data_IF_125639053324
#
_entry.id   IF_125639053324
#
_cell.length_a   1.000
_cell.length_b   1.000
_cell.length_c   1.000
_cell.angle_alpha   90.00
_cell.angle_beta   90.00
_cell.angle_gamma   90.00
#
_symmetry.space_group_name_H-M   'P 1'
#
loop_
_entity.id
_entity.type
_entity.pdbx_description
1 polymer ?
#
# COMPACT_ATOMS: atom_id res chain seq x y z
N UNK A 1 24.85 -13.24 59.59
CA UNK A 1 25.27 -14.19 58.23
C UNK A 1 24.64 -12.58 57.03
N UNK A 2 25.80 -12.33 56.45
CA UNK A 2 25.45 -10.85 55.85
C UNK A 2 24.83 -11.42 54.28
N UNK A 3 23.49 -10.84 54.12
CA UNK A 3 22.43 -11.22 52.37
C UNK A 3 23.34 -10.46 51.79
N UNK A 4 24.13 -11.32 50.61
CA UNK A 4 24.94 -10.95 49.65
C UNK A 4 23.77 -10.24 48.58
N UNK A 5 22.82 -10.26 48.46
CA UNK A 5 21.52 -9.46 47.65
C UNK A 5 21.75 -9.52 46.13
N UNK A 6 22.24 -10.98 46.20
CA UNK A 6 21.98 -11.06 44.60
C UNK A 6 21.54 -13.05 44.51
N UNK A 7 22.15 -13.83 46.10
CA UNK A 7 21.08 -14.79 46.19
C UNK A 7 19.55 -15.01 46.50
N UNK A 8 19.16 -13.70 46.90
CA UNK A 8 17.45 -13.38 47.50
C UNK A 8 16.80 -12.59 46.49
N UNK A 9 15.50 -13.69 46.06
CA UNK A 9 14.57 -13.03 45.21
C UNK A 9 13.79 -11.84 46.35
N UNK A 10 13.51 -10.87 45.48
CA UNK A 10 12.74 -9.25 45.94
C UNK A 10 11.66 -9.76 46.99
N UNK A 11 11.29 -9.24 47.92
CA UNK A 11 10.64 -9.37 48.88
C UNK A 11 8.83 -9.30 48.05
N UNK A 12 8.90 -8.59 47.12
CA UNK A 12 7.84 -8.38 46.24
C UNK A 12 7.37 -9.63 45.68
N UNK A 13 8.69 -10.25 44.86
CA UNK A 13 8.16 -11.72 44.28
C UNK A 13 7.87 -12.98 45.99
N UNK A 14 8.28 -12.92 46.25
CA UNK A 14 8.30 -13.62 47.33
C UNK A 14 6.56 -13.48 47.95
N UNK A 15 6.13 -12.29 48.30
CA UNK A 15 4.43 -12.34 48.57
C UNK A 15 3.48 -12.55 47.38
N UNK A 16 4.27 -13.33 46.20
CA UNK A 16 3.53 -13.65 45.34
C UNK A 16 2.72 -14.54 45.66
N UNK A 17 3.18 -15.93 46.17
CA UNK A 17 2.58 -17.11 46.85
C UNK A 17 3.45 -17.89 47.97
N UNK A 18 2.46 -18.81 48.72
CA UNK A 18 3.22 -19.33 49.92
C UNK A 18 4.46 -19.95 49.51
N UNK A 19 4.35 -20.67 48.03
CA UNK A 19 5.54 -21.81 47.91
C UNK A 19 6.39 -20.46 46.18
N UNK A 20 7.83 -21.10 46.65
CA UNK A 20 8.40 -20.52 45.31
C UNK A 20 7.99 -21.32 43.96
N UNK A 21 7.46 -22.20 43.46
CA UNK A 21 6.94 -22.43 42.56
C UNK A 21 5.86 -21.79 42.02
N UNK A 22 4.60 -21.73 42.92
CA UNK A 22 3.48 -20.75 42.69
C UNK A 22 4.17 -19.15 42.49
N UNK A 23 5.17 -18.92 43.30
CA UNK A 23 5.65 -17.39 43.18
C UNK A 23 6.39 -17.38 41.70
N UNK A 24 7.34 -18.72 41.29
CA UNK A 24 7.71 -18.42 39.83
C UNK A 24 6.65 -18.57 38.66
N UNK A 25 5.32 -19.22 38.82
CA UNK A 25 4.32 -19.63 38.18
C UNK A 25 3.60 -18.16 38.30
N UNK A 26 3.44 -17.35 39.02
CA UNK A 26 2.34 -16.19 38.84
C UNK A 26 3.65 -15.31 38.16
N UNK A 27 4.52 -15.35 38.27
CA UNK A 27 5.82 -13.83 37.63
C UNK A 27 6.01 -14.18 36.70
N UNK A 28 6.08 -15.84 35.58
CA UNK A 28 5.64 -16.25 34.44
C UNK A 28 4.70 -15.39 33.77
N UNK A 29 3.25 -15.56 34.61
CA UNK A 29 1.99 -15.07 34.22
C UNK A 29 2.36 -13.61 33.76
N UNK A 30 2.99 -12.78 35.05
CA UNK A 30 2.82 -11.51 34.89
C UNK A 30 4.27 -11.24 33.60
N UNK A 31 5.48 -11.78 33.42
CA UNK A 31 5.89 -11.47 32.36
C UNK A 31 5.08 -12.34 30.83
N UNK A 32 4.39 -13.18 30.35
CA UNK A 32 3.49 -13.30 29.34
C UNK A 32 2.74 -12.22 29.07
N UNK A 33 2.45 -11.36 30.22
CA UNK A 33 1.27 -10.29 29.72
C UNK A 33 1.40 -9.07 29.33
N UNK A 34 3.41 -8.66 30.32
CA UNK A 34 3.80 -7.92 29.34
C UNK A 34 5.11 -7.77 28.46
N UNK A 35 4.75 -9.16 27.85
CA UNK A 35 5.65 -9.46 26.74
C UNK A 35 5.28 -8.78 25.39
N UNK A 36 5.89 -7.84 24.94
CA UNK A 36 5.38 -7.16 23.85
C UNK A 36 5.24 -8.11 22.72
N UNK A 37 3.79 -8.13 22.60
CA UNK A 37 3.42 -8.63 20.66
C UNK A 37 3.44 -7.90 19.65
N UNK A 38 3.94 -8.64 18.63
CA UNK A 38 4.40 -8.31 17.62
C UNK A 38 2.93 -7.55 16.84
N UNK A 39 3.09 -6.30 16.74
CA UNK A 39 2.21 -5.40 15.86
C UNK A 39 1.44 -6.17 14.54
N UNK A 40 0.77 -6.49 14.32
CA UNK A 40 -0.11 -7.15 13.10
C UNK A 40 0.20 -5.99 12.17
N UNK A 41 1.20 -6.33 10.92
CA UNK A 41 0.86 -5.33 9.71
C UNK A 41 -0.72 -4.66 9.67
N UNK A 42 0.36 -2.77 9.37
CA UNK A 42 -1.27 -2.18 9.27
C UNK A 42 -1.87 -2.74 7.85
N UNK A 43 -3.42 -2.78 8.44
CA UNK A 43 -4.27 -2.94 7.51
C UNK A 43 -4.12 -1.70 6.51
N UNK A 44 -3.46 -1.60 5.37
CA UNK A 44 -3.42 -0.39 4.38
C UNK A 44 -4.82 -0.51 3.73
N UNK A 45 -6.00 0.40 3.37
CA UNK A 45 -7.15 0.04 2.46
C UNK A 45 -7.02 0.95 1.65
N UNK A 46 -6.08 1.61 1.67
CA UNK A 46 -5.84 2.72 -0.14
C UNK A 46 -6.36 2.12 -1.14
N UNK A 47 -5.39 0.63 -1.31
CA UNK A 47 -5.97 0.02 -3.14
C UNK A 47 -7.22 -0.43 -3.01
N UNK A 48 -7.93 -0.98 -1.89
CA UNK A 48 -9.28 -1.50 -1.82
C UNK A 48 -10.56 0.17 -2.15
N UNK A 49 -10.02 0.68 -1.24
CA UNK A 49 -10.91 2.16 -1.14
C UNK A 49 -10.55 2.75 -3.13
N UNK A 50 -9.13 2.88 -3.67
CA UNK A 50 -9.12 3.70 -4.70
C UNK A 50 -9.78 2.69 -5.73
N UNK A 51 -9.59 1.46 -5.57
CA UNK A 51 -10.07 0.63 -6.80
C UNK A 51 -11.36 0.57 -7.72
N UNK A 52 -12.20 0.35 -6.04
CA UNK A 52 -13.69 0.91 -6.09
C UNK A 52 -13.92 1.88 -6.28
N UNK A 53 -13.12 3.01 -6.17
CA UNK A 53 -13.77 4.36 -7.35
C UNK A 53 -13.51 4.52 -8.31
N UNK A 54 -12.18 3.73 -8.88
CA UNK A 54 -12.02 3.52 -10.39
C UNK A 54 -12.83 2.99 -10.68
N UNK A 55 -13.54 1.98 -10.57
CA UNK A 55 -13.97 0.78 -11.35
C UNK A 55 -15.46 1.08 -11.32
N UNK A 56 -16.66 2.27 -10.44
CA UNK A 56 -17.25 2.64 -10.20
C UNK A 56 -17.43 3.85 -10.57
N UNK A 57 -16.56 4.73 -11.05
CA UNK A 57 -16.49 5.80 -11.85
C UNK A 57 -16.16 5.48 -13.25
N UNK A 58 -15.82 4.35 -13.94
CA UNK A 58 -15.25 3.87 -15.33
C UNK A 58 -16.21 3.27 -15.50
N UNK A 59 -17.44 2.81 -14.72
CA UNK A 59 -19.20 1.65 -15.09
C UNK A 59 -20.25 2.85 -15.65
N UNK A 60 -19.77 4.40 -14.88
CA UNK A 60 -20.77 5.40 -14.94
C UNK A 60 -20.97 6.48 -16.11
N UNK A 61 -19.92 6.12 -16.22
CA UNK A 61 -19.10 7.13 -17.58
C UNK A 61 -19.02 7.45 -18.78
N UNK A 62 -19.50 7.61 -19.67
CA UNK A 62 -19.18 7.35 -21.30
C UNK A 62 -18.03 8.20 -21.33
N UNK A 63 -16.94 7.67 -21.91
CA UNK A 63 -15.77 8.44 -22.03
C UNK A 63 -15.65 9.28 -23.24
N UNK A 64 -17.04 9.40 -24.18
CA UNK A 64 -16.74 9.69 -24.65
C UNK A 64 -16.14 11.56 -25.20
N UNK A 65 -16.88 11.99 -24.72
CA UNK A 65 -17.12 14.10 -25.12
C UNK A 65 -16.92 14.88 -23.68
N UNK A 66 -16.07 14.39 -22.70
CA UNK A 66 -16.00 15.53 -21.56
C UNK A 66 -14.75 16.13 -20.96
N UNK A 67 -14.72 17.24 -21.47
CA UNK A 67 -13.56 17.88 -20.73
C UNK A 67 -13.99 18.27 -19.68
N UNK A 68 -13.04 17.20 -17.93
CA UNK A 68 -13.69 17.73 -16.64
C UNK A 68 -13.75 18.94 -16.75
N UNK A 69 -14.71 19.33 -15.62
CA UNK A 69 -14.39 20.69 -15.10
C UNK A 69 -13.22 21.30 -14.38
N UNK A 70 -12.51 22.51 -14.63
CA UNK A 70 -11.18 23.09 -14.41
C UNK A 70 -10.18 22.78 -15.29
N UNK A 71 -10.30 21.58 -16.61
CA UNK A 71 -9.66 22.08 -17.81
C UNK A 71 -9.66 23.03 -18.99
N UNK A 72 -8.79 23.38 -19.42
CA UNK A 72 -9.10 24.77 -20.22
C UNK A 72 -8.35 23.50 -21.53
N UNK A 73 -9.02 24.38 -22.82
CA UNK A 73 -8.40 23.57 -23.87
C UNK A 73 -7.38 24.33 -24.22
N UNK A 74 -6.53 23.71 -24.28
CA UNK A 74 -4.85 24.44 -24.91
C UNK A 74 -5.17 24.82 -26.58
N UNK A 75 -4.84 26.43 -26.82
CA UNK A 75 -4.96 26.95 -28.14
C UNK A 75 -4.45 26.25 -29.41
N UNK A 76 -4.24 24.75 -29.34
CA UNK A 76 -3.04 24.09 -30.16
C UNK A 76 -4.00 22.66 -30.35
N UNK A 77 -5.53 22.74 -29.48
CA UNK A 77 -5.80 21.31 -29.42
C UNK A 77 -6.70 21.38 -30.59
N UNK A 78 -6.18 21.85 -31.84
CA UNK A 78 -6.77 21.52 -33.02
C UNK A 78 -6.65 20.16 -33.10
N UNK A 79 -7.84 19.55 -33.63
CA UNK A 79 -8.22 18.03 -33.61
C UNK A 79 -6.94 17.70 -34.80
N UNK A 80 -6.14 16.93 -34.13
CA UNK A 80 -5.09 16.33 -34.39
C UNK A 80 -5.33 15.29 -35.59
N UNK A 81 -5.68 15.50 -37.12
CA UNK A 81 -5.91 15.14 -38.03
C UNK A 81 -5.03 14.13 -38.04
N UNK A 82 -5.08 12.99 -37.05
CA UNK A 82 -4.15 11.96 -37.09
C UNK A 82 -3.20 11.91 -39.05
N UNK A 83 -4.07 12.55 -39.91
CA UNK A 83 -3.24 11.99 -41.31
C UNK A 83 -2.71 12.88 -41.46
N UNK A 84 -2.32 14.09 -40.51
CA UNK A 84 -1.16 15.27 -40.67
C UNK A 84 -0.32 15.15 -39.62
N UNK A 85 -0.04 13.71 -39.15
CA UNK A 85 1.41 14.10 -38.02
C UNK A 85 2.32 13.84 -39.26
N UNK A 86 3.74 14.82 -39.60
CA UNK A 86 4.92 14.65 -39.95
C UNK A 86 5.56 13.07 -39.83
N UNK A 87 6.59 12.91 -40.70
CA UNK A 87 6.51 11.40 -40.92
C UNK A 87 7.84 10.69 -39.59
N UNK A 88 8.55 12.49 -39.56
CA UNK A 88 9.73 12.58 -38.90
C UNK A 88 9.04 12.05 -37.57
N UNK A 89 7.93 12.96 -37.16
CA UNK A 89 6.88 12.82 -35.49
C UNK A 89 7.13 11.44 -35.26
N UNK A 90 6.12 10.58 -36.17
CA UNK A 90 5.69 9.37 -36.41
C UNK A 90 6.82 8.02 -36.05
N UNK A 91 7.68 8.45 -36.66
CA UNK A 91 9.10 7.90 -36.60
C UNK A 91 9.86 7.80 -34.57
N UNK A 92 9.54 9.17 -34.25
CA UNK A 92 9.94 9.26 -32.98
C UNK A 92 8.65 8.51 -32.13
N UNK A 93 7.78 8.83 -32.28
CA UNK A 93 6.59 8.38 -31.65
C UNK A 93 7.08 6.41 -31.72
N UNK A 94 7.51 5.79 -32.53
CA UNK A 94 7.66 4.32 -32.83
C UNK A 94 8.16 4.23 -31.97
N UNK A 95 9.76 4.78 -31.95
CA UNK A 95 10.95 4.18 -31.27
C UNK A 95 10.62 4.52 -30.00
N UNK A 96 10.37 5.81 -29.39
CA UNK A 96 9.81 5.67 -27.74
C UNK A 96 9.18 4.38 -27.29
N UNK A 97 7.78 3.71 -27.89
CA UNK A 97 6.73 2.71 -27.66
C UNK A 97 8.09 1.53 -27.75
N UNK A 98 8.66 1.28 -28.62
CA UNK A 98 9.74 0.00 -28.70
C UNK A 98 10.23 0.38 -27.60
N UNK A 99 10.98 1.31 -27.08
CA UNK A 99 12.04 1.42 -26.09
C UNK A 99 11.45 0.75 -24.78
N UNK A 100 9.94 1.26 -24.85
CA UNK A 100 9.37 1.25 -23.90
C UNK A 100 8.69 0.26 -23.58
N UNK A 101 8.87 -0.62 -24.55
CA UNK A 101 7.92 -2.40 -24.71
C UNK A 101 6.52 -2.78 -25.21
N UNK A 102 6.21 -1.23 -25.85
CA UNK A 102 4.96 -1.34 -26.35
C UNK A 102 5.02 -1.78 -27.68
N UNK A 103 4.65 -3.25 -27.89
CA UNK A 103 4.16 -3.88 -29.21
C UNK A 103 3.44 -3.24 -30.08
N UNK A 104 3.31 -3.30 -31.48
CA UNK A 104 2.50 -2.14 -32.31
C UNK A 104 1.02 -3.38 -32.22
N UNK A 105 1.14 -4.46 -31.98
CA UNK A 105 -0.23 -5.26 -31.63
C UNK A 105 -0.64 -5.22 -30.54
N UNK A 106 -0.71 -4.10 -29.42
CA UNK A 106 -1.18 -4.14 -28.02
C UNK A 106 -2.78 -3.23 -28.65
N UNK A 107 -2.95 -2.85 -30.26
CA UNK A 107 -4.01 -1.89 -30.66
C UNK A 107 -5.12 -2.66 -30.46
N UNK A 108 -5.21 -3.95 -30.58
CA UNK A 108 -6.58 -5.04 -30.74
C UNK A 108 -7.07 -4.96 -29.58
N UNK A 109 -6.46 -4.82 -27.91
CA UNK A 109 -6.84 -4.58 -27.18
C UNK A 109 -7.49 -3.45 -26.56
N UNK A 110 -8.75 -3.68 -26.97
CA UNK A 110 -10.51 -3.06 -26.46
C UNK A 110 -10.69 -1.72 -27.05
N UNK A 111 -11.36 -1.42 -27.87
CA UNK A 111 -11.84 -0.63 -27.74
C UNK A 111 -13.73 -0.40 -27.28
N UNK A 112 -13.77 -1.54 -26.82
CA UNK A 112 -15.26 -1.81 -25.89
C UNK A 112 -14.87 -2.24 -24.69
#
# INVERSE_FOLDING_TARGET
MQADGISEWSPAFLKLSATLDGCARRYERFCQKYRHHSKEAPKCHWGSRMLKRLVSYSRTRSKKKRISSGQQRLPWDWDVRLNQIPEDWHQVAVRFRRANGIRDGDQSLRMW
#
